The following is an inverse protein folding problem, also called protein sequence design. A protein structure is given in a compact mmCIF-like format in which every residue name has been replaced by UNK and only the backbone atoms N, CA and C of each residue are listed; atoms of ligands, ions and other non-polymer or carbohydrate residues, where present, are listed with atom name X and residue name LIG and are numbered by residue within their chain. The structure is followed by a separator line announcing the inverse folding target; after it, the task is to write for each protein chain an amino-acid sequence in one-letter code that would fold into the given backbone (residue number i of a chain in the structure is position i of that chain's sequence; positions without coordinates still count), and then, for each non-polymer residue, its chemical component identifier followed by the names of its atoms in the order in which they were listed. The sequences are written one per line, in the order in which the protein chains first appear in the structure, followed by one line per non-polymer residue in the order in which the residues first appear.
data_IF_994754307605
#
_entry.id   IF_994754307605
#
_cell.length_a   1.000
_cell.length_b   1.000
_cell.length_c   1.000
_cell.angle_alpha   90.00
_cell.angle_beta   90.00
_cell.angle_gamma   90.00
#
_symmetry.space_group_name_H-M   'P 1'
#
loop_
_entity.id
_entity.type
_entity.pdbx_description
1 polymer ?
#
# COMPACT_ATOMS: atom_id res chain seq x y z
N UNK A 1 49.01 46.25 67.22
CA UNK A 1 49.42 44.53 66.29
C UNK A 1 47.95 44.52 65.27
N UNK A 2 48.42 44.92 63.83
CA UNK A 2 46.93 44.32 62.95
C UNK A 2 47.28 43.41 62.24
N UNK A 3 47.14 42.51 62.18
CA UNK A 3 47.36 41.19 60.99
C UNK A 3 47.33 41.70 59.47
N UNK A 4 48.25 41.59 58.41
CA UNK A 4 47.83 41.35 57.55
C UNK A 4 47.41 40.34 56.97
N UNK A 5 46.17 40.91 55.95
CA UNK A 5 45.87 39.45 54.87
C UNK A 5 46.27 39.59 53.78
N UNK A 6 47.04 38.48 53.30
CA UNK A 6 47.24 37.97 52.05
C UNK A 6 46.07 37.76 51.12
N UNK A 7 45.89 38.44 49.77
CA UNK A 7 45.09 38.03 48.54
C UNK A 7 45.19 36.38 48.01
N UNK A 8 44.37 35.96 48.62
CA UNK A 8 44.09 34.63 47.75
C UNK A 8 43.69 34.85 46.31
N UNK A 9 45.06 34.77 45.08
CA UNK A 9 44.86 34.78 43.62
C UNK A 9 44.00 33.02 43.16
N UNK A 10 42.79 33.42 43.15
CA UNK A 10 41.73 31.92 42.11
C UNK A 10 42.24 31.93 40.86
N UNK A 11 43.04 30.94 40.20
CA UNK A 11 42.98 30.81 38.90
C UNK A 11 41.98 30.08 38.60
N UNK A 12 41.19 30.83 37.82
CA UNK A 12 40.07 30.46 36.82
C UNK A 12 40.90 29.78 36.22
N UNK A 13 40.86 28.34 35.72
CA UNK A 13 40.97 27.87 34.73
C UNK A 13 39.49 27.43 33.78
N UNK A 14 39.82 28.12 32.75
CA UNK A 14 38.54 28.84 31.75
C UNK A 14 38.83 27.39 30.82
N UNK A 15 38.09 25.94 31.11
CA UNK A 15 37.40 25.01 30.13
C UNK A 15 36.71 25.70 28.60
N UNK A 16 37.30 25.46 28.19
CA UNK A 16 36.60 26.37 26.70
C UNK A 16 36.47 24.80 26.15
N UNK A 17 35.05 24.52 25.81
CA UNK A 17 34.38 24.09 25.43
C UNK A 17 34.72 23.10 24.37
N UNK A 18 35.42 21.83 24.39
CA UNK A 18 35.76 21.03 22.96
C UNK A 18 34.51 20.72 22.49
N UNK A 19 34.36 22.06 21.12
CA UNK A 19 33.30 21.71 20.07
C UNK A 19 33.66 20.47 19.10
N UNK A 20 32.47 19.36 20.14
CA UNK A 20 32.29 18.46 18.81
C UNK A 20 32.12 18.97 17.45
N UNK A 21 33.06 18.24 16.75
CA UNK A 21 32.78 18.78 15.26
C UNK A 21 31.55 18.07 15.27
N UNK A 22 30.65 19.06 14.13
CA UNK A 22 29.28 18.73 13.70
C UNK A 22 29.10 17.27 12.90
N UNK A 23 28.36 16.50 13.44
CA UNK A 23 28.05 15.12 13.48
C UNK A 23 27.43 15.35 11.56
N UNK A 24 27.73 14.09 10.29
CA UNK A 24 27.18 14.37 9.23
C UNK A 24 25.87 15.08 9.66
N UNK A 25 25.12 16.16 8.37
CA UNK A 25 24.18 16.58 8.71
C UNK A 25 23.21 15.72 8.02
N UNK A 26 22.37 15.20 9.34
CA UNK A 26 21.13 13.93 9.13
C UNK A 26 19.97 14.25 7.31
N UNK A 27 20.42 15.50 7.26
CA UNK A 27 19.39 16.03 6.28
C UNK A 27 20.20 15.92 4.81
N UNK A 28 21.33 15.90 5.08
CA UNK A 28 22.06 15.23 3.26
C UNK A 28 21.85 13.89 3.16
N UNK A 29 20.93 13.67 2.25
CA UNK A 29 20.91 12.19 1.70
C UNK A 29 22.33 11.31 1.39
N UNK A 30 22.48 10.53 2.68
CA UNK A 30 23.86 10.06 2.49
C UNK A 30 24.02 8.87 1.78
N UNK A 31 22.68 8.50 1.01
CA UNK A 31 23.02 7.60 -0.38
C UNK A 31 22.00 8.16 -0.95
N UNK A 32 21.98 7.95 -1.81
CA UNK A 32 20.74 7.65 -3.01
C UNK A 32 20.55 6.24 -4.20
N UNK A 33 19.80 6.10 -4.06
CA UNK A 33 19.21 4.93 -4.89
C UNK A 33 18.95 5.44 -5.90
N UNK A 34 19.28 4.56 -7.34
CA UNK A 34 18.97 4.64 -8.94
C UNK A 34 18.28 3.59 -9.52
N UNK A 35 17.03 4.29 -9.44
CA UNK A 35 16.10 3.10 -9.91
C UNK A 35 15.41 3.62 -11.67
N UNK A 36 15.12 2.74 -12.01
CA UNK A 36 15.17 2.46 -13.61
C UNK A 36 13.55 2.52 -14.26
N UNK A 37 13.21 3.35 -14.90
CA UNK A 37 11.88 3.28 -15.77
C UNK A 37 12.18 2.72 -16.61
N UNK A 38 10.56 1.85 -17.21
CA UNK A 38 10.49 1.23 -18.02
C UNK A 38 8.87 2.14 -18.90
N UNK A 39 8.77 1.66 -19.97
CA UNK A 39 7.65 2.27 -20.35
C UNK A 39 6.91 0.63 -21.53
N UNK A 40 5.95 1.16 -21.18
CA UNK A 40 4.78 0.00 -21.28
C UNK A 40 3.84 0.51 -22.80
N UNK A 41 4.10 1.38 -23.20
CA UNK A 41 3.37 2.12 -24.04
C UNK A 41 1.76 2.29 -24.10
N UNK A 42 1.33 2.35 -22.66
CA UNK A 42 -0.26 2.51 -22.84
C UNK A 42 -0.26 4.10 -22.39
N UNK A 43 -0.69 4.87 -23.17
CA UNK A 43 -0.82 6.43 -23.08
C UNK A 43 -1.99 6.56 -22.33
N UNK A 44 -3.13 5.98 -21.88
CA UNK A 44 -4.17 6.13 -21.02
C UNK A 44 -4.00 5.81 -19.33
N UNK A 45 -2.36 5.16 -19.16
CA UNK A 45 -1.99 4.59 -18.25
C UNK A 45 -2.37 5.87 -17.08
N UNK A 46 -2.85 5.65 -15.72
CA UNK A 46 -3.29 6.54 -14.82
C UNK A 46 -2.93 5.64 -13.72
N UNK A 47 -2.62 6.81 -12.17
CA UNK A 47 -2.62 5.69 -11.07
C UNK A 47 -3.03 4.94 -11.11
N UNK A 48 -2.54 3.45 -10.42
CA UNK A 48 -3.11 2.17 -9.79
C UNK A 48 -2.83 1.83 -8.09
N UNK A 49 -3.58 1.06 -7.49
CA UNK A 49 -3.20 0.79 -6.35
C UNK A 49 -2.97 -1.03 -6.13
N UNK A 50 -2.16 -1.27 -5.33
CA UNK A 50 -1.50 -2.78 -5.62
C UNK A 50 -1.66 -3.75 -6.72
N UNK A 51 -1.73 -3.03 -7.80
CA UNK A 51 -2.20 -4.00 -9.12
C UNK A 51 -1.07 -4.49 -9.45
N UNK A 52 0.17 -5.65 -8.38
CA UNK A 52 0.96 -6.10 -9.21
C UNK A 52 1.69 -7.46 -8.22
N UNK A 53 2.53 -8.28 -8.51
CA UNK A 53 3.01 -9.24 -7.75
C UNK A 53 4.08 -9.80 -8.23
N UNK A 54 4.90 -10.60 -7.92
CA UNK A 54 5.96 -11.55 -8.90
C UNK A 54 5.43 -12.99 -8.95
N UNK A 55 5.18 -13.42 -10.28
CA UNK A 55 4.77 -14.75 -10.07
C UNK A 55 5.95 -15.61 -9.94
N UNK A 56 5.83 -16.82 -9.78
CA UNK A 56 7.07 -17.92 -9.50
C UNK A 56 7.78 -18.44 -10.67
N UNK A 57 7.03 -17.95 -11.58
CA UNK A 57 7.80 -17.68 -13.19
C UNK A 57 9.21 -16.57 -13.17
N UNK A 58 9.16 -16.01 -12.06
CA UNK A 58 10.10 -14.93 -11.98
C UNK A 58 9.49 -13.31 -12.86
N UNK A 59 8.80 -13.49 -13.01
CA UNK A 59 8.11 -12.45 -14.09
C UNK A 59 7.13 -11.25 -13.07
N UNK A 60 7.21 -10.16 -13.22
CA UNK A 60 6.52 -9.05 -12.40
C UNK A 60 5.14 -9.01 -13.13
N UNK A 61 4.37 -9.16 -12.67
CA UNK A 61 2.78 -9.08 -13.43
C UNK A 61 2.36 -7.67 -12.48
N UNK A 62 1.94 -6.88 -13.35
CA UNK A 62 0.92 -5.70 -12.65
C UNK A 62 0.02 -4.89 -13.71
N UNK A 63 -0.91 -4.50 -13.05
CA UNK A 63 -2.11 -3.42 -14.28
C UNK A 63 -1.79 -1.81 -14.09
N UNK A 64 -1.86 -1.45 -14.96
CA UNK A 64 -1.48 0.11 -15.18
C UNK A 64 -3.16 0.72 -15.70
N UNK A 65 -3.64 0.90 -14.54
CA UNK A 65 -5.06 1.37 -14.31
C UNK A 65 -5.54 2.83 -15.61
N UNK A 66 -6.80 3.00 -15.87
CA UNK A 66 -6.91 4.27 -16.78
C UNK A 66 -8.27 4.73 -15.94
N UNK A 67 -8.51 6.29 -15.95
CA UNK A 67 -9.85 6.90 -15.56
C UNK A 67 -10.62 7.34 -16.65
N UNK A 68 -10.49 6.65 -17.55
CA UNK A 68 -11.81 6.80 -18.46
C UNK A 68 -12.81 5.84 -18.60
N UNK A 69 -13.66 5.99 -18.84
CA UNK A 69 -15.30 5.22 -18.79
C UNK A 69 -14.87 4.55 -19.75
N UNK A 70 -14.53 4.70 -20.85
CA UNK A 70 -14.09 3.83 -22.16
C UNK A 70 -13.11 2.57 -22.64
N UNK A 71 -11.87 3.05 -21.48
CA UNK A 71 -10.69 2.41 -21.77
C UNK A 71 -10.47 1.84 -20.92
N UNK A 72 -10.22 0.25 -20.88
CA UNK A 72 -9.76 -0.62 -19.07
C UNK A 72 -8.58 -0.39 -19.16
N UNK A 73 -8.40 -0.65 -17.81
CA UNK A 73 -7.24 -1.04 -17.22
C UNK A 73 -6.12 -2.45 -18.08
N UNK A 74 -5.10 -2.14 -18.49
CA UNK A 74 -4.34 -3.11 -18.80
C UNK A 74 -3.31 -4.08 -17.89
N UNK A 75 -2.82 -5.52 -17.97
CA UNK A 75 -1.91 -6.31 -17.34
C UNK A 75 -1.29 -6.43 -17.86
N UNK A 76 -0.04 -6.09 -17.83
CA UNK A 76 1.62 -6.38 -18.06
C UNK A 76 1.90 -7.46 -17.63
N UNK A 77 3.58 -8.08 -18.17
CA UNK A 77 4.04 -8.99 -17.70
C UNK A 77 5.78 -8.15 -18.03
N UNK A 78 6.57 -7.99 -16.96
CA UNK A 78 7.96 -7.97 -17.45
C UNK A 78 8.94 -8.93 -16.82
N UNK A 79 9.81 -9.28 -17.97
CA UNK A 79 10.45 -10.08 -17.66
C UNK A 79 12.20 -9.49 -17.08
N UNK A 80 12.50 -9.83 -15.98
CA UNK A 80 13.59 -9.20 -15.03
C UNK A 80 14.82 -9.41 -16.04
N UNK A 81 14.82 -10.67 -16.72
CA UNK A 81 16.06 -11.73 -17.40
C UNK A 81 16.42 -10.81 -18.65
N UNK A 82 14.97 -10.71 -19.73
CA UNK A 82 15.35 -10.13 -20.50
C UNK A 82 15.22 -8.41 -21.00
N UNK A 83 14.73 -8.00 -19.66
CA UNK A 83 14.08 -6.36 -19.15
C UNK A 83 12.73 -5.88 -20.23
N UNK A 84 12.16 -7.13 -20.57
CA UNK A 84 11.28 -6.49 -21.78
C UNK A 84 9.24 -6.42 -20.91
N UNK A 85 8.81 -6.03 -21.72
CA UNK A 85 7.30 -5.90 -20.67
C UNK A 85 6.38 -6.20 -22.27
N UNK A 86 5.98 -7.04 -21.56
CA UNK A 86 4.81 -7.72 -22.88
C UNK A 86 3.25 -7.38 -22.05
N UNK A 87 2.43 -6.65 -23.23
CA UNK A 87 1.22 -6.38 -22.60
C UNK A 87 0.47 -8.53 -22.22
N UNK A 88 0.02 -8.59 -21.25
CA UNK A 88 -0.66 -9.79 -21.13
C UNK A 88 -2.48 -9.58 -21.52
N UNK A 89 -2.92 -8.94 -21.08
CA UNK A 89 -3.99 -8.63 -21.70
C UNK A 89 -5.28 -7.34 -20.88
N UNK A 90 -6.27 -6.72 -21.84
CA UNK A 90 -7.08 -5.67 -20.99
C UNK A 90 -8.39 -6.59 -20.28
N UNK A 91 -8.58 -5.62 -18.88
CA UNK A 91 -8.89 -6.05 -17.97
C UNK A 91 -10.62 -6.61 -18.62
N UNK A 92 -11.16 -5.25 -19.02
CA UNK A 92 -12.65 -5.52 -19.54
C UNK A 92 -12.87 -6.39 -20.19
N UNK A 93 -12.03 -6.45 -20.99
CA UNK A 93 -12.20 -8.15 -22.94
C UNK A 93 -12.09 -9.42 -21.28
N UNK A 94 -11.34 -9.35 -20.46
CA UNK A 94 -10.87 -10.47 -19.44
C UNK A 94 -12.60 -10.65 -18.46
N UNK A 95 -13.23 -9.79 -18.48
CA UNK A 95 -14.20 -9.68 -17.83
C UNK A 95 -15.44 -10.16 -18.44
N UNK A 96 -15.06 -10.32 -20.01
CA UNK A 96 -16.18 -10.45 -21.02
C UNK A 96 -17.09 -9.42 -21.65
N UNK A 97 -16.31 -8.09 -21.14
CA UNK A 97 -17.42 -6.23 -20.82
C UNK A 97 -17.03 -5.60 -21.96
N UNK A 98 -16.29 -6.23 -23.13
CA UNK A 98 -15.79 -5.92 -24.16
C UNK A 98 -17.05 -5.39 -24.92
N UNK A 99 -17.42 -4.23 -25.72
CA UNK A 99 -18.27 -3.62 -26.18
C UNK A 99 -19.83 -3.42 -25.56
N UNK A 100 -20.25 -3.96 -24.56
CA UNK A 100 -21.25 -4.06 -23.43
C UNK A 100 -21.91 -2.13 -23.15
N UNK A 101 -20.92 -1.18 -23.56
CA UNK A 101 -20.98 0.19 -23.42
C UNK A 101 -21.49 0.14 -21.79
N UNK A 102 -20.70 -0.08 -21.09
CA UNK A 102 -20.74 0.00 -19.41
C UNK A 102 -19.31 0.64 -18.90
N UNK A 103 -19.14 1.04 -18.32
CA UNK A 103 -18.14 1.72 -17.31
C UNK A 103 -17.39 0.75 -17.37
N UNK A 104 -16.03 0.67 -18.00
CA UNK A 104 -15.24 -0.22 -18.16
C UNK A 104 -14.30 -0.60 -16.78
N UNK A 105 -13.77 -1.59 -16.77
CA UNK A 105 -12.81 -2.37 -15.10
C UNK A 105 -11.29 -1.27 -15.94
N UNK A 106 -11.23 -0.22 -14.91
CA UNK A 106 -10.66 0.41 -15.13
C UNK A 106 -9.33 0.60 -14.05
N UNK A 107 -9.29 -0.57 -13.02
CA UNK A 107 -8.20 -0.94 -12.72
C UNK A 107 -8.31 -2.60 -11.30
N UNK A 108 -7.18 -2.86 -11.20
CA UNK A 108 -6.92 -3.86 -10.15
C UNK A 108 -6.62 -2.98 -8.63
N UNK A 109 -7.21 -3.31 -7.53
CA UNK A 109 -6.63 -2.74 -6.43
C UNK A 109 -6.10 -3.51 -5.67
N UNK A 110 -5.73 -4.26 -6.05
CA UNK A 110 -5.54 -5.47 -5.00
C UNK A 110 -4.11 -5.76 -5.22
N UNK A 111 -2.88 -6.58 -4.25
CA UNK A 111 -1.59 -7.34 -4.76
C UNK A 111 -2.27 -8.72 -5.35
N UNK A 112 -1.46 -9.43 -6.23
CA UNK A 112 -1.92 -10.47 -7.28
C UNK A 112 -1.33 -11.89 -5.88
N UNK A 113 -2.26 -12.59 -5.98
CA UNK A 113 -1.49 -13.97 -4.79
C UNK A 113 -1.37 -15.35 -5.78
N UNK A 114 -0.20 -15.50 -5.64
CA UNK A 114 -0.37 -16.93 -6.65
C UNK A 114 -0.84 -18.25 -5.67
N UNK A 115 -1.46 -19.16 -5.84
CA UNK A 115 -2.06 -20.04 -6.20
C UNK A 115 -2.05 -21.50 -7.29
N UNK A 116 -1.31 -22.77 -7.27
CA UNK A 116 -1.19 -23.82 -7.96
C UNK A 116 -1.21 -22.89 -9.96
N UNK A 117 -0.45 -22.31 -9.94
CA UNK A 117 0.35 -21.78 -11.03
C UNK A 117 -0.67 -20.88 -11.88
N UNK A 118 -1.35 -19.77 -10.78
CA UNK A 118 -2.25 -19.02 -11.55
C UNK A 118 -2.24 -17.55 -10.27
N UNK A 119 -2.32 -16.39 -11.08
CA UNK A 119 -2.26 -15.37 -10.24
C UNK A 119 -3.57 -15.06 -9.74
N UNK A 120 -4.35 -14.92 -8.87
CA UNK A 120 -5.77 -14.18 -8.43
C UNK A 120 -5.77 -12.90 -7.75
N UNK A 121 -6.56 -12.34 -8.75
CA UNK A 121 -6.51 -10.71 -8.47
C UNK A 121 -8.20 -10.33 -8.65
N UNK A 122 -8.44 -9.31 -8.81
CA UNK A 122 -10.09 -8.48 -8.92
C UNK A 122 -9.95 -7.53 -9.47
N UNK A 123 -11.15 -7.18 -9.92
CA UNK A 123 -11.38 -5.48 -11.02
C UNK A 123 -11.17 -4.58 -10.38
N UNK A 124 -11.89 -2.93 -10.70
CA UNK A 124 -12.11 -2.31 -9.78
C UNK A 124 -12.81 -1.31 -10.65
N UNK A 125 -13.52 -0.07 -10.57
CA UNK A 125 -13.50 1.16 -11.38
C UNK A 125 -12.34 2.23 -11.58
N UNK A 126 -12.06 2.64 -12.77
CA UNK A 126 -11.46 3.59 -12.51
C UNK A 126 -11.76 5.15 -12.83
N UNK A 127 -13.02 5.20 -13.28
CA UNK A 127 -13.69 6.38 -13.35
C UNK A 127 -14.81 6.71 -12.38
N UNK A 128 -14.50 8.19 -11.84
CA UNK A 128 -14.91 8.35 -10.69
C UNK A 128 -15.53 9.82 -10.30
N UNK A 129 -16.71 10.18 -10.50
CA UNK A 129 -17.09 11.17 -10.06
C UNK A 129 -17.14 12.24 -8.95
N UNK A 130 -16.45 13.35 -8.86
CA UNK A 130 -16.71 13.93 -7.53
C UNK A 130 -18.06 14.65 -7.35
N UNK A 131 -18.82 13.83 -5.93
CA UNK A 131 -19.88 14.37 -5.46
C UNK A 131 -19.96 14.77 -3.97
N UNK A 132 -20.27 16.21 -3.39
CA UNK A 132 -20.07 16.49 -2.39
C UNK A 132 -18.70 16.54 -2.25
N UNK A 133 -17.49 16.25 -2.45
CA UNK A 133 -16.52 16.40 -2.52
C UNK A 133 -15.67 15.09 -1.80
N UNK A 134 -16.58 14.01 -2.42
CA UNK A 134 -15.94 13.03 -2.22
C UNK A 134 -15.94 11.78 -3.64
N UNK A 135 -15.06 11.00 -4.19
CA UNK A 135 -14.94 10.01 -5.28
C UNK A 135 -16.50 9.00 -4.84
N UNK A 136 -16.80 9.31 -6.04
CA UNK A 136 -18.07 8.05 -6.04
C UNK A 136 -17.65 7.48 -6.94
N UNK A 137 -19.03 6.59 -7.48
CA UNK A 137 -18.43 5.27 -8.93
C UNK A 137 -19.08 6.48 -9.87
N UNK A 138 -18.36 6.72 -11.09
CA UNK A 138 -18.48 7.99 -12.29
C UNK A 138 -19.75 7.49 -12.77
N UNK A 139 -20.49 8.96 -12.99
CA UNK A 139 -21.61 9.20 -13.66
C UNK A 139 -21.76 8.34 -15.09
N UNK A 140 -21.89 7.39 -15.44
CA UNK A 140 -22.18 7.14 -17.52
C UNK A 140 -22.26 8.24 -18.51
N UNK A 141 -21.46 8.94 -19.73
CA UNK A 141 -22.17 9.23 -20.42
C UNK A 141 -23.31 9.22 -20.79
N UNK A 142 -23.89 9.81 -21.83
CA UNK A 142 -24.81 9.68 -22.80
C UNK A 142 -24.86 8.15 -23.39
N UNK A 143 -25.68 7.39 -23.84
CA UNK A 143 -25.00 6.19 -24.49
C UNK A 143 -24.69 5.24 -23.50
N UNK A 144 -24.33 5.21 -22.40
CA UNK A 144 -23.22 4.45 -21.70
C UNK A 144 -23.53 3.61 -20.38
N UNK A 145 -23.85 2.55 -20.02
CA UNK A 145 -24.41 2.18 -18.63
C UNK A 145 -23.21 2.35 -17.66
N UNK A 146 -23.91 2.41 -16.28
CA UNK A 146 -23.37 2.41 -15.19
C UNK A 146 -22.20 1.22 -15.02
N UNK A 147 -21.40 1.60 -14.13
CA UNK A 147 -20.52 0.20 -13.99
C UNK A 147 -20.99 -1.00 -13.34
N UNK A 148 -20.59 -2.45 -14.14
CA UNK A 148 -21.69 -3.22 -13.66
C UNK A 148 -21.12 -4.06 -12.65
N UNK A 149 -19.66 -3.71 -11.85
CA UNK A 149 -18.91 -4.10 -10.44
C UNK A 149 -17.18 -5.33 -11.00
N UNK A 150 -16.88 -4.81 -10.10
CA UNK A 150 -15.95 -5.53 -9.84
C UNK A 150 -15.70 -7.08 -9.94
N UNK A 151 -14.96 -7.92 -10.83
CA UNK A 151 -15.02 -9.38 -11.25
C UNK A 151 -13.52 -9.76 -10.03
N UNK A 152 -13.78 -11.10 -9.84
CA UNK A 152 -12.36 -12.02 -9.45
C UNK A 152 -11.70 -12.71 -10.47
N UNK A 153 -10.95 -12.14 -10.77
CA UNK A 153 -10.15 -13.04 -11.84
C UNK A 153 -9.32 -14.08 -11.66
N UNK A 154 -8.82 -14.92 -12.61
CA UNK A 154 -7.32 -15.51 -12.83
C UNK A 154 -6.49 -15.70 -13.86
N UNK A 155 -5.28 -15.42 -13.51
CA UNK A 155 -3.94 -15.84 -14.86
C UNK A 155 -3.43 -17.04 -14.67
N UNK A 156 -3.48 -17.51 -15.71
CA UNK A 156 -2.98 -19.25 -15.85
C UNK A 156 -0.95 -18.81 -16.47
N UNK A 157 -0.13 -18.67 -15.34
CA UNK A 157 0.82 -18.93 -15.87
C UNK A 157 1.40 -19.43 -16.85
N UNK A 158 1.09 -20.50 -17.09
CA UNK A 158 1.40 -21.72 -17.97
C UNK A 158 0.52 -21.18 -18.99
N UNK A 159 -0.72 -21.47 -19.09
CA UNK A 159 -1.52 -21.20 -20.75
C UNK A 159 -1.74 -19.89 -20.85
N UNK A 160 -1.31 -18.98 -19.98
CA UNK A 160 -1.70 -17.37 -20.41
C UNK A 160 -3.41 -17.15 -20.69
N UNK A 161 -3.97 -17.76 -19.71
CA UNK A 161 -5.72 -17.35 -19.94
C UNK A 161 -6.05 -16.93 -18.55
N UNK A 162 -7.15 -16.26 -18.93
CA UNK A 162 -8.26 -15.09 -18.31
C UNK A 162 -8.65 -16.40 -17.27
N UNK A 163 -9.36 -16.68 -16.73
CA UNK A 163 -10.79 -17.47 -15.56
C UNK A 163 -11.27 -15.78 -15.13
N UNK A 164 -12.51 -15.98 -15.46
CA UNK A 164 -13.63 -15.03 -14.67
C UNK A 164 -14.74 -15.75 -14.01
N UNK A 165 -14.49 -15.49 -12.20
CA UNK A 165 -15.01 -15.93 -11.65
C UNK A 165 -16.64 -15.45 -11.13
N UNK A 166 -16.72 -13.96 -12.04
CA UNK A 166 -18.12 -13.83 -11.95
C UNK A 166 -17.88 -12.21 -11.16
N UNK A 167 -19.24 -11.28 -10.83
CA UNK A 167 -19.40 -10.16 -10.02
C UNK A 167 -19.10 -10.58 -8.77
N UNK A 168 -18.86 -9.24 -8.46
CA UNK A 168 -18.70 -9.12 -6.96
C UNK A 168 -20.21 -9.11 -6.19
N UNK A 169 -20.17 -9.24 -5.11
CA UNK A 169 -21.45 -8.40 -4.20
C UNK A 169 -21.79 -7.10 -4.58
N UNK A 170 -23.11 -6.56 -4.76
CA UNK A 170 -23.11 -5.34 -4.77
C UNK A 170 -23.18 -4.92 -5.67
N UNK A 171 -22.70 -5.42 -6.81
CA UNK A 171 -22.40 -4.98 -8.32
C UNK A 171 -21.02 -3.43 -8.06
N UNK A 172 -20.49 -3.92 -6.63
CA UNK A 172 -19.39 -2.87 -6.40
C UNK A 172 -18.07 -3.20 -7.42
N UNK A 173 -17.00 -2.16 -6.85
CA UNK A 173 -15.50 -2.33 -7.17
C UNK A 173 -14.88 -3.37 -5.94
N UNK A 174 -14.19 -4.15 -7.03
CA UNK A 174 -13.28 -4.76 -5.36
C UNK A 174 -12.21 -4.27 -4.49
N UNK A 175 -12.47 -3.53 -3.67
CA UNK A 175 -11.25 -2.84 -2.83
C UNK A 175 -10.12 -2.95 -2.81
N UNK A 176 -10.61 -4.55 -2.11
CA UNK A 176 -8.97 -5.50 -1.78
C UNK A 176 -9.55 -7.02 -1.30
N UNK A 177 -8.59 -7.76 -2.07
CA UNK A 177 -8.88 -9.33 -1.60
C UNK A 177 -7.55 -9.81 -1.10
N UNK A 178 -8.12 -11.19 -0.22
CA UNK A 178 -6.87 -12.16 0.04
C UNK A 178 -7.44 -13.63 -0.26
N UNK A 179 -6.28 -14.68 -0.26
CA UNK A 179 -6.49 -15.68 -0.09
C UNK A 179 -5.87 -16.75 0.80
N UNK A 180 -6.82 -17.62 1.36
CA UNK A 180 -6.04 -18.85 1.94
C UNK A 180 -6.31 -20.10 0.81
N UNK A 181 -4.64 -19.89 0.79
CA UNK A 181 -4.22 -20.66 -0.72
C UNK A 181 -3.99 -21.98 -0.28
N UNK A 182 -4.51 -22.55 0.86
CA UNK A 182 -4.38 -24.14 1.65
C UNK A 182 -5.79 -24.95 1.25
N UNK A 183 -6.96 -23.66 1.09
CA UNK A 183 -8.17 -24.35 1.11
C UNK A 183 -8.91 -23.71 -0.15
N UNK A 184 -8.12 -23.01 -1.01
CA UNK A 184 -8.81 -21.91 -2.34
C UNK A 184 -10.02 -21.18 -1.87
N UNK A 185 -9.96 -20.79 -1.06
CA UNK A 185 -11.20 -19.25 -0.33
C UNK A 185 -10.67 -17.83 -0.60
N UNK A 186 -11.40 -17.30 -1.37
CA UNK A 186 -10.65 -15.49 -1.62
C UNK A 186 -11.63 -15.05 -0.99
N UNK A 187 -11.07 -14.09 -0.41
CA UNK A 187 -11.86 -13.57 0.70
C UNK A 187 -11.66 -11.29 0.67
N UNK A 188 -12.92 -10.70 0.08
CA UNK A 188 -12.56 -9.61 -0.51
C UNK A 188 -13.68 -8.67 0.57
N UNK A 189 -13.24 -7.36 0.25
CA UNK A 189 -13.77 -6.39 0.42
C UNK A 189 -14.28 -5.32 -0.92
N UNK A 190 -15.89 -4.86 -1.00
CA UNK A 190 -15.95 -4.29 -1.81
C UNK A 190 -16.10 -2.53 -1.83
N UNK A 191 -16.11 -1.77 -2.61
CA UNK A 191 -16.08 -0.22 -2.75
C UNK A 191 -17.17 0.17 -3.61
N UNK A 192 -18.19 1.16 -2.81
CA UNK A 192 -17.75 2.28 -1.79
C UNK A 192 -18.88 1.84 -1.06
N UNK A 193 -19.25 0.57 -0.58
CA UNK A 193 -20.14 0.58 0.62
C UNK A 193 -19.04 -0.50 1.57
N UNK A 194 -18.15 -1.15 0.94
CA UNK A 194 -17.88 -2.26 1.48
C UNK A 194 -18.54 -3.70 2.26
N UNK A 195 -19.00 -4.47 1.14
CA UNK A 195 -19.34 -5.36 1.55
C UNK A 195 -18.41 -6.52 2.11
N UNK A 196 -18.02 -7.41 2.88
CA UNK A 196 -17.22 -8.47 3.19
C UNK A 196 -17.65 -9.65 2.47
N UNK A 197 -16.47 -10.80 1.88
CA UNK A 197 -17.19 -11.44 1.07
C UNK A 197 -16.09 -12.84 1.07
N UNK A 198 -16.62 -13.62 0.71
CA UNK A 198 -15.66 -15.02 0.36
C UNK A 198 -16.12 -15.65 -0.99
N UNK A 199 -15.37 -16.21 -1.54
CA UNK A 199 -15.47 -17.10 -2.77
C UNK A 199 -14.93 -18.16 -2.62
N UNK A 200 -15.68 -19.29 -3.04
CA UNK A 200 -14.94 -20.66 -2.65
C UNK A 200 -14.84 -21.06 -3.85
N UNK A 201 -13.53 -21.53 -4.29
CA UNK A 201 -12.77 -21.74 -5.65
C UNK A 201 -13.53 -23.38 -5.95
N UNK A 202 -13.54 -24.41 -4.85
CA UNK A 202 -13.98 -25.74 -4.78
C UNK A 202 -15.46 -25.85 -5.01
N UNK A 203 -16.18 -25.00 -4.82
CA UNK A 203 -17.67 -25.03 -4.95
C UNK A 203 -18.22 -23.95 -5.81
N UNK A 204 -17.27 -22.92 -6.19
CA UNK A 204 -17.45 -21.66 -7.19
C UNK A 204 -19.09 -21.00 -6.72
N UNK A 205 -18.86 -20.64 -5.45
CA UNK A 205 -19.89 -19.99 -4.00
C UNK A 205 -19.48 -18.86 -3.96
N UNK A 206 -20.46 -17.78 -4.50
CA UNK A 206 -20.33 -16.69 -3.02
C UNK A 206 -20.96 -16.31 -2.05
N UNK A 207 -20.04 -15.82 -1.16
CA UNK A 207 -21.20 -15.62 0.06
C UNK A 207 -20.40 -14.33 0.44
N UNK A 208 -21.80 -13.53 0.37
CA UNK A 208 -21.59 -11.71 1.17
C UNK A 208 -21.91 -12.24 2.64
N UNK A 209 -21.41 -11.88 3.41
CA UNK A 209 -21.70 -11.04 4.73
C UNK A 209 -22.17 -9.89 5.53
N UNK A 210 -22.74 -9.10 4.46
CA UNK A 210 -22.89 -7.37 4.51
C UNK A 210 -22.31 -6.69 4.63
N UNK A 211 -22.15 -5.22 5.24
CA UNK A 211 -21.69 -4.08 5.06
C UNK A 211 -21.54 -4.39 7.03
N UNK A 212 -19.60 -4.09 6.72
CA UNK A 212 -19.08 -4.55 8.04
C UNK A 212 -18.58 -2.72 8.84
N UNK A 213 -18.65 -1.97 8.08
CA UNK A 213 -18.57 -0.51 8.47
C UNK A 213 -19.53 0.85 8.20
N UNK A 214 -20.68 -0.04 8.73
CA UNK A 214 -21.34 1.81 8.68
C UNK A 214 -21.89 1.44 6.97
N UNK A 215 -22.03 2.33 6.39
CA UNK A 215 -21.83 2.90 4.87
C UNK A 215 -20.67 2.50 4.30
N UNK A 216 -19.81 2.42 4.95
CA UNK A 216 -18.10 2.44 3.83
C UNK A 216 -17.84 4.16 3.45
N UNK A 217 -17.12 4.18 2.30
CA UNK A 217 -16.99 5.36 1.62
C UNK A 217 -18.28 6.09 1.12
N UNK A 218 -19.33 5.56 1.22
CA UNK A 218 -20.66 6.20 0.83
C UNK A 218 -21.26 6.27 1.46
N UNK A 219 -20.99 6.70 2.87
CA UNK A 219 -21.75 7.51 4.00
C UNK A 219 -21.59 8.33 3.97
N UNK A 220 -22.36 9.39 4.94
CA UNK A 220 -21.53 11.25 5.35
C UNK A 220 -21.95 10.69 6.80
N UNK A 221 -21.33 11.63 6.92
CA UNK A 221 -21.15 12.21 8.74
C UNK A 221 -20.79 10.89 9.31
N UNK A 222 -22.06 10.15 11.00
CA UNK A 222 -21.67 9.04 11.25
C UNK A 222 -22.17 7.65 10.60
N UNK A 223 -22.37 8.44 9.44
CA UNK A 223 -22.35 6.71 8.63
C UNK A 223 -21.17 6.78 7.60
N UNK A 224 -20.30 7.92 7.25
CA UNK A 224 -18.86 7.25 6.90
C UNK A 224 -18.05 6.38 7.76
N UNK A 225 -17.36 5.79 6.69
CA UNK A 225 -16.48 5.14 7.12
C UNK A 225 -15.34 4.65 6.31
N UNK A 226 -14.14 4.74 6.40
CA UNK A 226 -12.59 4.52 5.50
C UNK A 226 -13.05 3.07 5.62
N UNK A 227 -13.25 2.91 4.61
CA UNK A 227 -12.64 0.88 4.17
C UNK A 227 -10.98 0.28 4.41
N UNK A 228 -11.13 -0.20 4.94
CA UNK A 228 -10.03 -1.59 5.01
C UNK A 228 -9.30 -2.08 4.07
N UNK A 229 -7.78 -1.49 3.60
CA UNK A 229 -7.08 -1.41 2.59
C UNK A 229 -6.58 -3.03 2.08
N UNK A 230 -6.74 -4.08 3.34
CA UNK A 230 -5.72 -5.34 3.52
C UNK A 230 -6.34 -5.80 4.06
N UNK A 231 -6.52 -7.68 4.03
CA UNK A 231 -6.71 -8.50 4.97
C UNK A 231 -5.99 -9.50 5.04
N UNK A 232 -5.56 -9.52 6.05
CA UNK A 232 -4.72 -11.05 6.61
C UNK A 232 -5.28 -11.93 6.79
N UNK A 233 -4.94 -13.31 6.04
CA UNK A 233 -5.15 -14.50 6.14
C UNK A 233 -4.25 -15.80 7.16
N UNK A 234 -4.98 -15.85 7.84
CA UNK A 234 -3.83 -17.17 8.86
C UNK A 234 -4.18 -18.11 8.12
N UNK A 235 -3.52 -18.69 7.51
CA UNK A 235 -3.04 -19.93 6.80
C UNK A 235 -3.17 -21.25 7.38
N UNK A 236 -3.40 -21.19 8.76
CA UNK A 236 -3.38 -22.36 9.42
C UNK A 236 -4.77 -22.69 10.00
N UNK A 237 -5.50 -21.79 9.93
CA UNK A 237 -6.73 -21.93 10.51
C UNK A 237 -7.96 -21.49 9.70
N UNK A 238 -7.45 -20.98 8.52
CA UNK A 238 -8.39 -20.41 7.54
C UNK A 238 -9.18 -19.07 7.33
N UNK A 239 -8.95 -18.42 8.95
CA UNK A 239 -9.40 -17.50 9.13
C UNK A 239 -9.01 -16.20 8.56
N UNK A 240 -9.86 -15.37 8.15
CA UNK A 240 -9.18 -13.80 7.99
C UNK A 240 -9.31 -12.71 8.58
N UNK A 241 -8.43 -11.58 8.62
CA UNK A 241 -8.55 -10.31 9.78
C UNK A 241 -8.57 -9.13 8.88
N UNK A 242 -9.01 -8.38 9.15
CA UNK A 242 -9.68 -7.32 8.83
C UNK A 242 -9.84 -6.17 9.81
N UNK A 243 -9.45 -4.38 9.63
CA UNK A 243 -9.94 -3.43 10.60
C UNK A 243 -11.00 -2.83 9.78
N UNK A 244 -11.29 -1.74 11.06
CA UNK A 244 -12.17 -1.04 9.92
C UNK A 244 -11.77 0.74 11.21
N UNK A 245 -12.16 1.52 10.09
CA UNK A 245 -11.77 3.19 10.49
C UNK A 245 -12.22 3.16 12.59
N UNK A 246 -12.86 2.74 12.92
CA UNK A 246 -13.23 2.74 14.24
C UNK A 246 -11.82 2.53 15.15
N UNK A 247 -10.84 1.62 14.69
CA UNK A 247 -10.34 0.78 15.62
C UNK A 247 -10.69 -0.73 15.76
N UNK A 248 -11.58 -1.15 15.53
CA UNK A 248 -11.80 -2.74 15.63
C UNK A 248 -11.20 -3.12 15.11
N UNK A 249 -10.72 -4.51 15.11
CA UNK A 249 -10.40 -6.07 14.63
C UNK A 249 -11.45 -6.58 14.10
N UNK A 250 -11.90 -7.10 13.09
CA UNK A 250 -12.83 -7.93 12.63
C UNK A 250 -12.20 -9.51 12.47
N UNK A 251 -12.82 -10.63 12.80
CA UNK A 251 -12.39 -12.13 12.09
C UNK A 251 -13.33 -12.72 11.12
N UNK A 252 -13.23 -13.04 10.41
CA UNK A 252 -13.70 -13.99 9.71
C UNK A 252 -13.46 -15.34 10.43
N UNK A 253 -14.58 -16.22 11.14
CA UNK A 253 -14.24 -17.29 11.66
C UNK A 253 -14.39 -18.36 10.86
N UNK A 254 -13.67 -19.16 9.81
CA UNK A 254 -13.40 -20.23 9.42
C UNK A 254 -14.68 -21.61 10.19
N UNK A 255 -14.85 -21.88 10.95
CA UNK A 255 -14.89 -22.92 11.55
C UNK A 255 -16.51 -22.49 11.34
N UNK A 256 -16.97 -21.13 12.03
CA UNK A 256 -18.17 -20.89 12.09
C UNK A 256 -19.07 -20.23 10.86
N UNK A 257 -18.12 -20.13 9.58
CA UNK A 257 -18.43 -19.26 8.52
C UNK A 257 -19.39 -17.89 8.70
N UNK A 258 -18.44 -17.26 9.82
CA UNK A 258 -19.41 -16.06 10.39
C UNK A 258 -18.22 -14.86 10.45
N UNK A 259 -18.48 -13.29 10.44
CA UNK A 259 -17.43 -12.61 11.12
C UNK A 259 -17.86 -12.61 12.16
N UNK A 260 -16.73 -11.98 13.20
CA UNK A 260 -16.96 -12.01 14.46
C UNK A 260 -15.92 -10.74 14.84
N UNK A 261 -16.37 -10.06 15.68
CA UNK A 261 -15.03 -8.93 16.54
C UNK A 261 -14.18 -9.58 17.03
N UNK A 262 -12.98 -8.79 17.48
CA UNK A 262 -11.91 -9.62 17.95
C UNK A 262 -12.01 -8.82 19.39
N UNK A 263 -12.20 -9.68 20.64
CA UNK A 263 -12.43 -9.19 21.93
C UNK A 263 -11.48 -8.73 22.54
N UNK A 264 -10.50 -7.75 23.44
CA UNK A 264 -9.37 -7.82 24.00
C UNK A 264 -8.17 -6.71 23.34
N UNK A 265 -8.72 -6.92 21.98
CA UNK A 265 -7.58 -6.25 21.54
C UNK A 265 -8.04 -4.62 20.26
N UNK A 266 -7.44 -4.00 20.21
CA UNK A 266 -7.97 -2.53 18.72
C UNK A 266 -6.83 -2.14 18.47
N UNK A 267 -7.26 -1.15 17.35
CA UNK A 267 -5.80 -0.30 16.48
C UNK A 267 -6.09 1.31 17.40
N UNK A 268 -7.30 1.52 18.54
CA UNK A 268 -7.09 2.46 19.53
C UNK A 268 -6.31 2.70 20.19
N UNK A 269 -4.29 3.32 19.81
CA UNK A 269 -3.71 3.24 20.12
C UNK A 269 -2.89 4.48 20.72
N UNK A 270 -2.95 5.31 21.82
CA UNK A 270 -1.95 6.72 21.83
C UNK A 270 -0.92 6.59 20.73
N UNK A 271 -0.31 5.76 20.94
CA UNK A 271 1.23 6.08 20.03
C UNK A 271 0.70 5.94 18.24
N UNK A 272 -0.73 5.03 17.90
CA UNK A 272 -0.98 5.11 16.27
C UNK A 272 -1.10 6.78 16.16
N UNK A 273 -1.83 7.83 17.07
CA UNK A 273 -2.33 9.39 17.01
C UNK A 273 -4.10 9.27 17.23
N UNK A 274 -4.68 10.21 17.08
CA UNK A 274 -5.75 10.42 17.68
C UNK A 274 -6.51 10.71 16.20
N UNK A 275 -7.88 10.02 15.83
CA UNK A 275 -8.61 10.04 14.58
C UNK A 275 -10.00 10.10 14.66
N UNK A 276 -10.52 10.98 13.62
CA UNK A 276 -12.01 10.62 13.63
C UNK A 276 -12.61 9.71 12.63
N UNK A 277 -13.21 8.72 13.23
CA UNK A 277 -13.75 7.79 11.94
C UNK A 277 -14.66 8.00 10.80
N UNK A 278 -15.12 9.07 10.86
CA UNK A 278 -16.23 9.32 10.46
C UNK A 278 -15.89 10.83 9.66
N UNK A 279 -14.54 11.20 9.08
CA UNK A 279 -13.81 12.21 8.66
C UNK A 279 -13.53 11.56 7.26
N UNK A 280 -13.54 12.02 5.80
CA UNK A 280 -13.07 11.72 4.77
C UNK A 280 -11.62 12.06 4.86
N UNK A 281 -10.69 11.08 3.53
CA UNK A 281 -9.34 11.73 3.78
C UNK A 281 -7.91 10.85 4.58
N UNK A 282 -8.78 10.22 5.06
CA UNK A 282 -7.55 9.76 6.10
C UNK A 282 -7.86 7.97 6.32
N UNK A 283 -7.00 7.23 7.08
CA UNK A 283 -7.47 5.91 7.33
C UNK A 283 -7.95 5.83 8.26
N UNK A 284 -8.38 6.73 9.63
CA UNK A 284 -8.89 6.35 10.33
C UNK A 284 -7.82 5.57 11.32
N UNK A 285 -8.41 4.99 12.17
CA UNK A 285 -7.79 3.56 12.93
C UNK A 285 -7.06 2.37 12.01
N UNK A 286 -7.50 2.69 10.78
CA UNK A 286 -7.50 0.90 10.24
C UNK A 286 -5.97 0.84 9.44
N UNK A 287 -5.24 -0.18 9.70
CA UNK A 287 -4.48 -0.51 9.31
C UNK A 287 -3.83 -0.59 7.74
N UNK A 288 -3.28 0.05 7.02
CA UNK A 288 -3.26 -0.18 5.64
C UNK A 288 -2.56 -1.33 4.81
N UNK A 289 -1.48 -1.86 5.37
CA UNK A 289 -1.35 -3.20 4.62
C UNK A 289 -0.96 -4.10 5.61
N UNK A 290 -1.32 -5.76 5.79
CA UNK A 290 -0.61 -6.67 6.37
C UNK A 290 -0.70 -7.93 5.58
N UNK A 291 0.21 -8.67 6.16
CA UNK A 291 0.60 -10.38 5.47
C UNK A 291 0.38 -11.36 7.18
N UNK A 292 0.29 -12.25 6.63
CA UNK A 292 0.48 -13.51 7.55
C UNK A 292 1.66 -14.46 7.03
N UNK A 293 2.71 -13.98 8.43
CA UNK A 293 3.56 -14.80 8.17
C UNK A 293 3.76 -16.25 8.87
N UNK A 294 3.56 -17.51 8.25
CA UNK A 294 3.74 -18.74 8.77
C UNK A 294 5.04 -19.34 9.51
N UNK A 295 5.77 -18.55 9.49
CA UNK A 295 6.87 -19.10 10.31
C UNK A 295 7.00 -18.98 11.95
N UNK A 296 6.00 -17.35 12.29
CA UNK A 296 6.27 -17.67 13.52
C UNK A 296 4.46 -17.25 13.79
N UNK A 297 3.45 -17.32 12.85
CA UNK A 297 2.33 -17.01 13.40
C UNK A 297 1.34 -15.92 13.29
N UNK A 298 2.10 -15.26 12.74
CA UNK A 298 1.96 -13.25 13.15
C UNK A 298 1.80 -12.92 11.90
N UNK A 299 0.54 -11.74 12.13
CA UNK A 299 0.16 -10.60 11.16
C UNK A 299 0.56 -9.60 11.53
N UNK A 300 2.22 -9.76 10.33
CA UNK A 300 2.52 -8.01 10.03
C UNK A 300 1.97 -7.01 9.49
N UNK A 301 2.09 -5.71 9.60
CA UNK A 301 1.36 -4.47 9.52
C UNK A 301 2.01 -3.65 9.75
N UNK A 302 1.49 -2.25 8.94
CA UNK A 302 2.01 -1.17 9.14
C UNK A 302 0.53 -0.22 9.30
N UNK A 303 0.33 0.41 10.63
CA UNK A 303 -0.81 1.38 10.73
C UNK A 303 -0.86 2.75 9.42
N UNK A 304 -2.11 2.61 9.00
CA UNK A 304 -2.83 3.34 8.25
C UNK A 304 -2.48 4.75 8.16
N UNK A 305 -2.27 5.88 8.76
CA UNK A 305 -1.30 7.02 9.18
C UNK A 305 -0.21 7.56 10.22
N UNK A 306 0.17 6.32 10.55
CA UNK A 306 0.90 6.71 11.93
C UNK A 306 2.68 6.56 10.96
N UNK A 307 2.15 5.12 10.06
CA UNK A 307 3.86 4.54 9.52
C UNK A 307 4.43 3.57 10.71
N UNK A 308 3.63 3.06 11.88
CA UNK A 308 4.01 1.99 12.55
C UNK A 308 4.05 0.25 12.18
N UNK A 309 4.78 0.16 12.28
CA UNK A 309 5.40 -1.54 11.73
C UNK A 309 4.76 -2.12 12.65
N UNK A 310 4.17 -3.21 13.21
CA UNK A 310 3.21 -3.46 14.30
C UNK A 310 3.36 -5.08 14.13
N UNK A 311 3.48 -5.89 14.92
CA UNK A 311 2.88 -7.86 14.51
C UNK A 311 1.42 -7.56 15.53
N UNK A 312 0.77 -8.88 14.94
CA UNK A 312 -0.09 -8.95 15.69
C UNK A 312 -0.48 -10.18 15.97
N UNK A 313 -0.58 -11.19 17.29
CA UNK A 313 -0.94 -12.78 17.21
C UNK A 313 -2.40 -12.77 17.61
N UNK A 314 -2.48 -13.88 16.31
CA UNK A 314 -4.06 -14.32 16.06
C UNK A 314 -4.55 -14.96 17.39
N UNK A 315 -3.19 -15.55 18.26
CA UNK A 315 -4.00 -16.66 19.05
C UNK A 315 -4.15 -16.56 20.02
N UNK A 316 -3.60 -15.14 20.72
CA UNK A 316 -3.71 -14.20 21.91
C UNK A 316 -3.48 -12.70 21.30
N UNK A 317 -4.99 -12.38 21.36
CA UNK A 317 -5.00 -10.83 20.73
C UNK A 317 -4.57 -9.87 21.25
N UNK A 318 -3.23 -9.34 20.44
CA UNK A 318 -2.36 -8.52 21.12
C UNK A 318 -1.55 -7.68 19.60
N UNK A 319 -1.78 -6.47 19.62
CA UNK A 319 -0.70 -5.86 19.08
C UNK A 319 0.40 -5.68 19.52
N UNK A 320 1.85 -5.43 19.00
CA UNK A 320 2.81 -5.37 19.75
C UNK A 320 3.94 -4.53 18.41
N UNK A 321 3.79 -3.19 19.03
CA UNK A 321 4.76 -2.17 18.00
C UNK A 321 6.06 -2.78 17.74
N UNK A 322 6.57 -2.54 16.25
CA UNK A 322 7.95 -3.18 16.19
C UNK A 322 8.84 -1.99 16.19
N UNK A 323 8.53 -1.19 15.21
CA UNK A 323 9.28 -0.08 15.10
C UNK A 323 8.43 1.12 13.92
N UNK A 324 9.13 2.30 13.99
CA UNK A 324 8.33 2.80 13.26
C UNK A 324 9.29 3.12 11.73
N UNK A 325 8.89 2.53 10.57
CA UNK A 325 9.86 2.79 9.30
C UNK A 325 9.54 3.18 8.69
N UNK A 326 10.31 4.29 8.76
CA UNK A 326 10.35 5.86 8.34
C UNK A 326 11.47 5.75 7.99
N UNK A 327 11.81 7.24 6.84
CA UNK A 327 13.24 6.83 6.33
C UNK A 327 13.84 7.82 7.55
N UNK A 328 15.29 7.53 7.87
CA UNK A 328 16.30 8.68 8.84
C UNK A 328 16.21 9.77 8.65
N UNK A 329 15.78 10.40 7.63
CA UNK A 329 15.19 11.89 7.70
C UNK A 329 14.50 12.40 8.08
N UNK A 330 13.37 11.78 8.60
CA UNK A 330 12.18 12.12 8.84
C UNK A 330 12.40 11.54 10.05
N UNK A 331 12.74 10.58 11.26
CA UNK A 331 13.36 10.16 11.89
C UNK A 331 13.40 11.85 12.92
N UNK A 332 14.83 11.97 12.25
CA UNK A 332 15.65 12.86 12.95
C UNK A 332 14.78 14.28 12.72
N UNK A 333 14.21 15.09 12.27
CA UNK A 333 13.13 15.98 12.21
C UNK A 333 11.98 15.78 12.68
N UNK A 334 11.81 14.30 13.18
CA UNK A 334 10.82 14.69 14.65
C UNK A 334 9.23 14.45 13.53
N UNK A 335 9.25 14.67 12.05
CA UNK A 335 7.98 14.50 11.58
C UNK A 335 7.86 13.24 11.58
N UNK A 336 6.10 13.12 11.53
CA UNK A 336 5.30 11.86 10.98
C UNK A 336 5.15 11.86 10.00
N UNK A 337 6.24 10.24 9.09
CA UNK A 337 5.37 10.66 7.51
C UNK A 337 3.59 10.10 7.71
N UNK A 338 2.96 11.49 7.03
CA UNK A 338 1.39 11.26 6.90
C UNK A 338 1.49 10.96 5.65
N UNK A 339 0.95 9.50 5.64
CA UNK A 339 0.35 8.95 4.66
C UNK A 339 -0.46 9.30 4.14
N UNK A 340 -0.69 9.88 3.03
CA UNK A 340 -1.56 9.82 2.49
C UNK A 340 -2.29 8.82 1.20
N UNK A 341 -3.40 8.11 0.53
CA UNK A 341 -3.34 7.30 0.36
C UNK A 341 -2.16 6.70 -0.70
N UNK A 342 -1.08 7.32 -0.89
CA UNK A 342 0.05 7.19 -2.14
C UNK A 342 0.61 6.20 -1.58
N UNK A 343 1.20 5.63 -0.51
CA UNK A 343 2.11 4.55 0.09
C UNK A 343 1.88 3.40 0.03
N UNK A 344 1.13 2.78 -1.12
CA UNK A 344 0.99 1.17 -0.28
C UNK A 344 2.33 0.33 -0.76
N UNK A 345 3.66 0.49 -0.57
CA UNK A 345 4.95 -0.32 -0.87
C UNK A 345 5.24 -1.00 0.66
N UNK A 346 4.42 -2.05 0.90
CA UNK A 346 4.80 -2.55 1.81
C UNK A 346 4.52 -4.02 1.67
N UNK A 347 5.77 -4.72 1.60
CA UNK A 347 5.41 -6.40 0.73
C UNK A 347 6.26 -7.01 1.86
N UNK A 348 6.48 -8.40 1.84
CA UNK A 348 7.06 -9.53 2.16
C UNK A 348 8.38 -9.54 1.11
N UNK A 349 9.30 -10.09 1.77
CA UNK A 349 10.82 -10.19 0.95
C UNK A 349 9.96 -11.92 0.17
N UNK A 350 10.75 -12.56 -0.66
CA UNK A 350 10.95 -13.89 -0.83
C UNK A 350 11.51 -15.05 0.40
N UNK A 351 12.51 -14.28 0.91
CA UNK A 351 13.26 -15.05 2.11
C UNK A 351 12.37 -15.22 2.97
N UNK A 352 11.18 -14.28 3.05
CA UNK A 352 9.80 -15.04 4.24
C UNK A 352 10.84 -13.67 5.80
N UNK A 353 11.88 -13.18 5.61
CA UNK A 353 12.47 -12.66 6.75
C UNK A 353 12.21 -10.91 6.29
N UNK A 354 12.58 -10.20 5.36
CA UNK A 354 12.67 -9.24 5.18
C UNK A 354 11.52 -8.53 4.66
N UNK A 355 10.94 -7.27 5.51
CA UNK A 355 10.08 -6.51 4.98
C UNK A 355 10.60 -5.26 4.20
N UNK A 356 10.18 -5.55 2.76
CA UNK A 356 10.14 -4.24 2.24
C UNK A 356 9.10 -2.83 2.64
N UNK A 357 9.51 -1.64 2.58
CA UNK A 357 8.76 -0.28 2.34
C UNK A 357 9.40 0.69 2.17
N UNK A 358 8.34 1.63 0.89
CA UNK A 358 8.33 2.32 0.42
C UNK A 358 8.23 3.67 1.06
N UNK A 359 8.80 4.57 1.56
CA UNK A 359 8.49 5.68 2.43
C UNK A 359 8.41 6.79 2.26
N UNK A 360 8.40 8.07 3.04
CA UNK A 360 9.00 9.14 1.97
C UNK A 360 9.55 9.86 3.03
N UNK A 361 10.25 10.87 2.76
CA UNK A 361 10.77 11.90 4.10
C UNK A 361 10.81 13.25 3.39
N UNK A 362 11.51 14.17 4.02
CA UNK A 362 11.30 16.16 3.22
C UNK A 362 13.14 15.96 3.00
N UNK A 363 12.68 16.87 1.30
CA UNK A 363 13.99 17.18 1.05
C UNK A 363 14.11 18.23 1.58
N UNK A 364 15.57 18.36 1.91
CA UNK A 364 16.45 19.57 2.44
C UNK A 364 17.42 20.32 1.09
N UNK A 365 16.96 21.30 0.76
CA UNK A 365 18.42 21.79 -0.65
C UNK A 365 18.94 23.59 0.39
N UNK A 366 20.28 22.75 0.51
CA UNK A 366 21.02 24.33 0.93
C UNK A 366 20.62 24.24 2.87
N UNK A 367 20.39 23.30 3.28
CA UNK A 367 20.13 23.24 4.68
C UNK A 367 18.64 23.99 4.54
N UNK A 368 17.86 23.78 4.17
CA UNK A 368 16.63 24.36 4.09
C UNK A 368 15.79 23.33 3.56
N UNK A 369 14.37 23.04 4.13
CA UNK A 369 13.37 22.43 3.86
C UNK A 369 12.87 23.01 3.05
N UNK A 370 12.38 22.28 1.67
CA UNK A 370 12.17 22.29 0.86
C UNK A 370 10.81 22.27 0.35
N UNK A 371 9.80 23.24 0.80
CA UNK A 371 8.18 23.25 0.89
C UNK A 371 7.30 22.10 -0.12
N UNK A 372 6.90 20.99 0.29
CA UNK A 372 6.03 20.11 -0.38
C UNK A 372 5.12 20.87 -1.43
N UNK A 373 4.76 20.49 -2.08
CA UNK A 373 3.03 20.79 -2.34
C UNK A 373 2.19 20.94 -1.59
N UNK A 374 1.36 21.23 -0.68
CA UNK A 374 0.38 21.87 0.24
C UNK A 374 -0.78 20.71 -0.30
N UNK A 375 -1.47 20.87 -1.43
CA UNK A 375 -2.64 20.71 -1.84
C UNK A 375 -2.38 19.31 -2.73
N UNK A 376 -2.69 18.46 -2.21
CA UNK A 376 -2.44 16.76 -2.64
C UNK A 376 -3.88 16.26 -3.00
N UNK A 377 -3.56 15.79 -4.28
CA UNK A 377 -5.03 15.19 -5.18
C UNK A 377 -4.91 14.20 -4.19
N UNK A 378 -5.99 13.04 -4.23
CA UNK A 378 -6.20 12.00 -3.49
C UNK A 378 -5.46 10.79 -3.74
N UNK A 379 -4.14 10.52 -3.03
CA UNK A 379 -3.57 9.49 -3.36
C UNK A 379 -2.07 10.36 -3.71
N UNK A 380 -2.36 11.66 -3.36
CA UNK A 380 -0.37 11.98 -3.29
C UNK A 380 -0.29 11.79 -1.88
N UNK A 381 0.95 11.84 -1.38
CA UNK A 381 1.80 12.04 -0.53
C UNK A 381 2.09 13.39 0.28
N UNK A 382 1.00 13.51 1.05
CA UNK A 382 1.48 15.06 2.17
C UNK A 382 2.46 15.34 2.55
N UNK A 383 3.43 16.55 1.93
CA UNK A 383 4.44 16.98 2.24
C UNK A 383 5.76 15.58 2.13
N UNK A 384 5.73 14.59 1.56
CA UNK A 384 6.52 13.48 1.10
C UNK A 384 7.51 14.55 0.08
N UNK A 385 8.25 14.87 -0.05
CA UNK A 385 8.89 15.20 -0.90
C UNK A 385 10.03 14.40 -1.46
N UNK A 386 10.38 12.89 -0.80
CA UNK A 386 11.15 12.24 -1.45
C UNK A 386 11.05 10.72 -1.06
N UNK A 387 10.91 9.74 -2.19
CA UNK A 387 10.70 8.37 -1.56
C UNK A 387 11.99 7.43 -1.35
N UNK A 388 12.21 7.05 -0.03
CA UNK A 388 12.64 6.19 0.18
C UNK A 388 12.18 4.76 0.12
N UNK A 389 13.26 3.49 0.27
CA UNK A 389 13.40 2.46 0.71
C UNK A 389 14.08 2.20 1.89
N UNK A 390 13.29 1.53 2.94
CA UNK A 390 13.50 1.07 4.16
C UNK A 390 12.92 -0.50 4.19
N UNK A 391 14.04 -1.22 4.57
CA UNK A 391 14.00 -2.60 5.14
C UNK A 391 14.03 -2.92 6.82
N UNK A 392 13.29 -4.00 7.00
CA UNK A 392 13.07 -4.56 8.27
C UNK A 392 12.87 -5.98 8.07
N UNK A 393 14.00 -7.08 9.25
CA UNK A 393 14.74 -8.00 9.23
C UNK A 393 13.77 -8.34 10.64
N UNK A 394 12.86 -9.26 10.58
CA UNK A 394 11.82 -9.59 11.28
C UNK A 394 12.32 -10.62 12.42
N UNK A 395 13.71 -11.22 11.85
CA UNK A 395 14.11 -12.14 12.80
C UNK A 395 15.21 -10.85 13.88
N UNK A 396 16.19 -10.23 13.37
CA UNK A 396 16.83 -9.04 14.31
C UNK A 396 15.88 -8.38 14.81
N UNK A 397 14.90 -7.74 13.90
CA UNK A 397 14.13 -6.85 14.31
C UNK A 397 14.99 -5.48 14.34
N UNK A 398 15.51 -5.37 12.73
CA UNK A 398 16.37 -4.19 12.71
C UNK A 398 15.98 -3.35 11.30
N UNK A 399 15.43 -1.89 11.16
CA UNK A 399 15.08 -1.15 10.59
C UNK A 399 16.73 -0.85 9.62
N UNK A 400 16.55 -0.39 8.40
CA UNK A 400 17.66 0.15 7.73
C UNK A 400 16.92 1.02 6.57
N UNK A 401 17.19 2.10 6.55
CA UNK A 401 16.92 3.08 5.65
C UNK A 401 18.27 3.08 4.39
N UNK A 402 17.98 2.69 2.97
CA UNK A 402 18.84 2.38 1.94
C UNK A 402 18.67 3.95 1.63
N UNK A 403 18.10 4.42 1.45
CA UNK A 403 17.77 6.22 0.88
C UNK A 403 17.15 6.62 0.38
N UNK A 404 17.55 7.84 -0.37
CA UNK A 404 16.15 8.42 -1.24
C UNK A 404 16.46 7.73 -3.12
N UNK A 405 15.09 7.75 -3.61
CA UNK A 405 15.21 7.34 -4.56
C UNK A 405 14.97 8.35 -5.81
N UNK A 406 16.23 8.03 -6.56
CA UNK A 406 16.36 8.83 -7.92
C UNK A 406 16.21 8.20 -9.38
N UNK A 407 15.41 8.28 -10.26
CA UNK A 407 15.54 7.74 -11.86
C UNK A 407 16.74 8.39 -12.15
N UNK A 408 17.57 7.34 -13.55
CA UNK A 408 18.47 7.67 -13.94
C UNK A 408 18.97 9.05 -14.40
N UNK A 409 17.80 9.76 -14.93
CA UNK A 409 17.68 11.41 -14.96
C UNK A 409 17.99 11.89 -14.15
N UNK A 410 17.92 11.84 -12.78
CA UNK A 410 17.87 12.49 -11.54
C UNK A 410 16.69 13.08 -11.41
N UNK A 411 15.42 12.50 -11.89
CA UNK A 411 14.27 13.01 -11.38
C UNK A 411 14.06 11.92 -10.19
N UNK A 412 12.58 12.80 -9.88
CA UNK A 412 12.12 11.62 -8.23
C UNK A 412 11.08 11.49 -8.66
N UNK A 413 10.51 9.93 -8.39
CA UNK A 413 8.76 9.50 -7.78
C UNK A 413 8.15 10.68 -7.12
N UNK A 414 7.48 11.18 -8.47
CA UNK A 414 6.15 11.80 -8.20
C UNK A 414 5.18 11.34 -6.82
N UNK A 415 4.88 9.69 -6.82
CA UNK A 415 3.94 8.94 -6.35
C UNK A 415 4.05 7.47 -7.03
N UNK A 416 4.17 7.10 -5.62
CA UNK A 416 3.98 5.58 -5.51
C UNK A 416 3.13 4.97 -5.60
N UNK A 417 2.69 3.77 -5.96
CA UNK A 417 1.66 2.99 -5.42
C UNK A 417 0.76 1.38 -5.40
N UNK A 418 2.33 0.96 -5.99
CA UNK A 418 2.45 -0.58 -5.52
C UNK A 418 3.80 -0.82 -5.68
N UNK A 419 3.93 -2.16 -4.64
CA UNK A 419 5.40 -2.85 -5.02
C UNK A 419 4.92 -4.17 -4.95
N UNK A 420 6.11 -4.62 -6.00
CA UNK A 420 6.21 -6.55 -5.68
C UNK A 420 7.57 -6.77 -5.50
N UNK A 421 8.12 -7.56 -4.81
CA UNK A 421 9.57 -7.74 -4.38
C UNK A 421 9.62 -9.34 -5.41
N UNK A 422 10.86 -8.66 -6.71
CA UNK A 422 11.38 -9.91 -6.88
C UNK A 422 11.74 -11.54 -6.22
N UNK A 423 12.49 -12.17 -7.19
CA UNK A 423 12.56 -13.60 -6.51
C UNK A 423 14.36 -12.92 -6.25
N UNK A 424 14.90 -11.94 -6.77
CA UNK A 424 16.22 -11.83 -6.40
C UNK A 424 16.36 -10.34 -5.35
N UNK A 425 15.17 -10.44 -4.88
CA UNK A 425 14.86 -9.46 -3.95
C UNK A 425 15.40 -7.82 -4.70
N UNK A 426 14.95 -7.68 -6.02
CA UNK A 426 14.98 -5.96 -6.99
C UNK A 426 13.49 -6.04 -6.29
N UNK A 427 13.44 -4.67 -6.10
CA UNK A 427 12.00 -4.27 -5.80
C UNK A 427 11.34 -3.15 -7.11
N UNK A 428 10.07 -3.78 -7.16
CA UNK A 428 9.41 -3.12 -8.57
C UNK A 428 8.21 -2.44 -7.68
N UNK A 429 7.97 -1.10 -8.71
CA UNK A 429 6.88 -0.23 -8.14
C UNK A 429 6.17 0.16 -9.06
N UNK A 430 4.73 1.00 -9.18
CA UNK A 430 4.21 1.96 -10.00
C UNK A 430 4.76 3.07 -9.47
N UNK A 431 4.69 4.33 -11.05
CA UNK A 431 5.17 5.71 -10.31
C UNK A 431 4.71 6.53 -11.47
N UNK A 432 4.57 7.61 -11.03
CA UNK A 432 4.29 9.11 -12.09
C UNK A 432 5.56 9.21 -12.60
N UNK A 433 6.09 8.64 -13.77
CA UNK A 433 7.58 8.71 -14.44
C UNK A 433 7.05 10.77 -15.19
N UNK A 434 7.66 11.84 -15.26
CA UNK A 434 8.02 12.82 -16.11
C UNK A 434 9.25 12.98 -16.92
N UNK A 435 8.95 12.83 -18.21
CA UNK A 435 9.73 12.71 -19.23
C UNK A 435 9.18 13.75 -20.21
N UNK A 436 10.09 14.52 -20.77
CA UNK A 436 9.83 15.35 -21.85
C UNK A 436 8.91 16.55 -21.87
N UNK A 437 8.28 16.70 -20.20
CA UNK A 437 7.13 17.39 -19.77
C UNK A 437 5.90 16.88 -20.04
N UNK A 438 6.05 15.66 -20.08
CA UNK A 438 4.57 14.70 -20.36
C UNK A 438 4.81 13.51 -18.77
N UNK A 439 3.64 13.22 -18.53
CA UNK A 439 3.42 12.71 -16.69
C UNK A 439 2.85 11.01 -17.58
N UNK A 440 3.28 9.98 -17.11
CA UNK A 440 2.72 8.84 -17.27
C UNK A 440 3.45 7.67 -15.93
N UNK A 441 2.19 7.18 -15.75
CA UNK A 441 2.28 5.70 -14.72
C UNK A 441 2.92 4.89 -15.55
N UNK A 442 4.12 4.47 -14.67
CA UNK A 442 4.64 3.53 -15.25
C UNK A 442 5.15 2.31 -14.09
N UNK A 443 6.20 1.23 -15.06
CA UNK A 443 6.64 0.14 -13.77
C UNK A 443 8.19 1.17 -13.61
N UNK A 444 9.05 0.73 -12.46
CA UNK A 444 9.47 1.17 -12.17
C UNK A 444 10.41 0.21 -11.29
N UNK A 445 11.90 -0.36 -11.59
CA UNK A 445 12.71 -1.05 -10.41
C UNK A 445 13.88 -0.65 -10.11
N UNK A 446 13.84 -0.89 -8.64
CA UNK A 446 15.49 -0.88 -7.87
C UNK A 446 15.97 -1.86 -7.19
N UNK A 447 17.23 -2.23 -7.53
CA UNK A 447 18.02 -2.87 -6.76
C UNK A 447 18.63 -2.52 -5.21
N UNK A 448 18.31 -3.25 -4.30
CA UNK A 448 19.18 -3.06 -3.22
C UNK A 448 20.78 -3.71 -3.20
N UNK A 449 21.45 -2.93 -3.14
CA UNK A 449 23.08 -3.62 -3.25
C UNK A 449 23.42 -3.97 -1.90
#
# INVERSE_FOLDING_TARGET
MKPRLLPVLSLWLALSPLSAAPGPDPFQPQHRLTARTFNSGFADAHDTYNGMGCGSDGHIYYVLSSERYDVGAKMYAFDPKAAKVRLVGDLTEACGEAGKKTIVQGKSHVNFIEANGKLYFSTHIGFYSIIDGMEKPGIPPAGWKAYPGGHLLSYDLKTGKFEDFGVGPGGEGILTTSMDTRRGRLYGISWPKGYFFRYDLAKKEWKNFGLFAAQGEDGKGENYRTLCRSIAVNLDDGSAYFSISTGDILRYDYQQDKVVPVKGEDLRKDYFGLYDPTSPGHMGYNWRQTFYRTADRMIYGVHGNSGYLFRYDPARPRIEVLERITSDVSKASGMFDQFSYGYLGFAPGPDGRTIYYLTGGPIYEGGRRVAGKTSTAMGEAKGLENLHLVTYDVVTQKARDHGAIFYENGQRPLYVNSIAVGLDHTVYFLARITEGGRTRTDLVSLKTR
#
